data_IF_993059864813
#
_entry.id   IF_993059864813
#
_cell.length_a   1.000
_cell.length_b   1.000
_cell.length_c   1.000
_cell.angle_alpha   90.00
_cell.angle_beta   90.00
_cell.angle_gamma   90.00
#
_symmetry.space_group_name_H-M   'P 1'
#
loop_
_entity.id
_entity.type
_entity.pdbx_description
1 polymer ?
#
# COMPACT_ATOMS: atom_id res chain seq x y z
N UNK A 1 -1.24 -13.03 -0.12
CA UNK A 1 -2.37 -12.80 0.84
C UNK A 1 -1.73 -11.75 1.33
N UNK A 2 -2.19 -10.73 1.68
CA UNK A 2 -1.89 -9.28 2.52
C UNK A 2 -2.10 -9.27 3.89
N UNK A 3 -2.87 -10.23 4.47
CA UNK A 3 -3.06 -10.44 5.59
C UNK A 3 -2.07 -11.13 6.66
N UNK A 4 -1.26 -11.82 6.00
CA UNK A 4 0.06 -12.53 7.15
C UNK A 4 1.25 -11.85 7.03
N UNK A 5 0.93 -10.33 6.56
CA UNK A 5 1.93 -9.53 7.46
C UNK A 5 0.98 -8.05 7.39
N UNK A 6 1.78 -7.51 8.96
CA UNK A 6 1.39 -6.00 9.38
C UNK A 6 2.34 -5.33 8.20
N UNK A 7 1.18 -3.67 8.28
CA UNK A 7 2.11 -3.06 7.25
C UNK A 7 3.40 -2.51 7.39
N UNK A 8 4.34 -2.72 8.60
CA UNK A 8 5.61 -3.08 8.37
C UNK A 8 6.29 -3.98 8.33
N UNK A 9 5.85 -4.80 8.54
CA UNK A 9 6.28 -6.40 8.28
C UNK A 9 6.38 -6.46 7.15
N UNK A 10 5.28 -6.04 6.06
CA UNK A 10 5.24 -6.12 4.40
C UNK A 10 6.37 -4.99 4.20
N UNK A 11 6.56 -3.92 4.34
CA UNK A 11 7.28 -2.96 3.78
C UNK A 11 8.86 -3.35 3.93
N UNK A 12 9.20 -4.11 5.37
CA UNK A 12 10.21 -4.60 5.51
C UNK A 12 10.56 -5.95 4.80
N UNK A 13 9.78 -6.78 4.21
CA UNK A 13 9.74 -8.26 3.42
C UNK A 13 9.89 -7.35 1.67
N UNK A 14 9.40 -6.12 1.14
CA UNK A 14 9.68 -5.88 0.33
C UNK A 14 10.68 -5.18 0.05
N UNK A 15 11.52 -4.74 0.62
CA UNK A 15 12.91 -4.24 0.96
C UNK A 15 14.16 -5.23 0.72
N UNK A 16 13.80 -6.63 1.58
CA UNK A 16 14.16 -7.36 1.99
C UNK A 16 13.93 -8.85 0.37
N UNK A 17 12.88 -7.83 -0.32
CA UNK A 17 13.13 -8.78 -1.37
C UNK A 17 14.06 -8.10 -2.62
N UNK A 18 14.33 -6.39 -2.42
CA UNK A 18 14.94 -5.67 -3.40
C UNK A 18 13.74 -5.13 -3.81
N UNK A 19 12.79 -5.05 -3.26
CA UNK A 19 11.87 -3.85 -4.21
C UNK A 19 12.23 -2.66 -4.07
N UNK A 20 11.88 -1.46 -4.44
CA UNK A 20 12.08 -0.63 -4.24
C UNK A 20 10.82 0.54 -3.45
N UNK A 21 10.90 0.50 -2.48
CA UNK A 21 9.91 1.31 -0.96
C UNK A 21 9.98 3.06 -1.37
N UNK A 22 8.58 3.64 -1.68
CA UNK A 22 8.56 5.34 -1.82
C UNK A 22 7.51 5.48 -0.98
N UNK A 23 7.56 7.07 -1.01
CA UNK A 23 6.83 7.63 -0.06
C UNK A 23 5.24 7.56 -0.91
N UNK A 24 4.08 7.86 -1.03
CA UNK A 24 3.08 7.90 -1.65
C UNK A 24 2.75 9.21 -2.15
N UNK A 25 2.51 9.43 -3.45
CA UNK A 25 1.69 10.97 -3.85
C UNK A 25 1.01 11.13 -3.90
N UNK A 26 0.00 10.78 -2.64
CA UNK A 26 -1.19 11.80 -2.66
C UNK A 26 -1.37 12.98 -1.63
N UNK A 27 -2.35 13.47 -2.10
CA UNK A 27 -2.20 15.00 -1.48
C UNK A 27 -2.04 15.19 0.24
N UNK A 28 -2.63 14.23 1.05
CA UNK A 28 -2.49 13.97 2.28
C UNK A 28 -1.66 13.10 2.90
N UNK A 29 -0.84 12.34 2.12
CA UNK A 29 0.01 11.88 2.75
C UNK A 29 2.03 11.64 1.76
N UNK A 30 1.51 13.15 1.01
CA UNK A 30 2.55 12.75 -0.65
C UNK A 30 3.84 13.60 0.24
N UNK A 31 4.68 12.44 -0.07
CA UNK A 31 6.22 12.77 -0.05
C UNK A 31 7.16 12.54 1.74
N UNK A 32 5.60 11.62 3.04
CA UNK A 32 5.88 11.27 3.96
C UNK A 32 6.38 10.08 3.89
N UNK A 33 7.32 9.84 4.89
CA UNK A 33 8.10 8.44 4.75
C UNK A 33 6.77 7.83 5.48
N UNK A 34 7.24 6.41 5.67
CA UNK A 34 6.30 5.35 5.85
C UNK A 34 6.58 5.14 7.55
N UNK A 35 7.84 4.84 8.19
CA UNK A 35 8.59 5.54 9.23
C UNK A 35 8.10 6.78 9.78
N UNK A 36 7.42 7.52 9.41
CA UNK A 36 7.38 9.08 10.17
C UNK A 36 6.08 8.93 9.86
N UNK A 37 4.81 7.80 9.96
CA UNK A 37 3.40 7.95 9.81
C UNK A 37 3.02 7.83 7.99
N UNK A 38 3.40 7.97 7.29
CA UNK A 38 3.09 8.08 5.91
C UNK A 38 2.79 6.71 5.21
N UNK A 39 2.53 6.51 3.97
CA UNK A 39 1.90 5.23 3.31
C UNK A 39 3.09 5.28 2.84
N UNK A 40 3.04 3.57 1.57
CA UNK A 40 4.44 3.79 0.80
C UNK A 40 3.61 2.66 -0.63
N UNK A 41 4.62 2.95 -1.33
CA UNK A 41 3.95 2.36 -2.42
C UNK A 41 5.11 1.57 -3.40
N UNK A 42 4.82 0.13 -4.21
CA UNK A 42 6.14 -0.31 -4.58
C UNK A 42 5.56 -0.97 -6.12
N UNK A 43 6.40 -0.31 -7.16
CA UNK A 43 6.32 -1.21 -8.17
C UNK A 43 6.60 -2.81 -8.63
N UNK A 44 5.72 -3.63 -9.00
CA UNK A 44 5.79 -4.77 -8.67
C UNK A 44 5.53 -5.60 -10.46
N UNK A 45 6.00 -6.57 -11.03
CA UNK A 45 5.66 -7.03 -12.19
C UNK A 45 5.18 -6.58 -13.78
N UNK A 46 6.21 -5.49 -13.81
CA UNK A 46 6.09 -4.52 -14.50
C UNK A 46 5.12 -3.67 -14.57
N UNK A 47 3.81 -3.68 -14.86
CA UNK A 47 2.46 -3.29 -14.68
C UNK A 47 2.02 -2.65 -13.08
N UNK A 48 2.51 -3.62 -12.28
CA UNK A 48 1.70 -3.64 -10.92
C UNK A 48 2.11 -2.67 -9.99
N UNK A 49 1.48 -2.09 -9.74
CA UNK A 49 1.47 -0.99 -7.88
C UNK A 49 0.41 -1.71 -6.84
N UNK A 50 1.33 -1.95 -5.79
CA UNK A 50 1.04 -2.07 -4.53
C UNK A 50 1.13 -0.67 -3.79
N UNK A 51 0.22 -0.26 -3.31
CA UNK A 51 0.10 1.57 -2.08
C UNK A 51 -0.72 0.96 -0.76
N UNK A 52 -0.20 1.11 0.16
CA UNK A 52 -0.33 1.28 1.40
C UNK A 52 -0.88 2.57 2.01
N UNK A 53 -2.19 2.44 2.57
CA UNK A 53 -2.39 3.78 3.05
C UNK A 53 -3.04 3.86 4.25
N UNK A 54 -2.69 4.69 5.55
CA UNK A 54 -2.32 4.85 6.85
C UNK A 54 -4.23 5.49 6.97
N UNK A 55 -4.77 5.34 8.09
CA UNK A 55 -6.30 5.37 8.65
C UNK A 55 -6.10 7.17 8.85
N UNK A 56 -5.34 7.68 9.59
CA UNK A 56 -4.90 8.68 10.38
C UNK A 56 -5.81 10.12 9.34
N UNK A 57 -5.82 10.11 8.13
CA UNK A 57 -5.61 10.88 7.23
C UNK A 57 -6.17 10.76 5.82
N UNK A 58 -6.76 9.27 5.87
CA UNK A 58 -7.63 8.20 4.60
C UNK A 58 -8.90 8.92 4.92
N UNK A 59 -9.30 8.96 3.63
CA UNK A 59 -10.80 9.24 3.39
C UNK A 59 -11.59 7.95 3.83
N UNK A 60 -11.40 6.88 3.62
CA UNK A 60 -11.77 6.16 3.64
C UNK A 60 -12.11 5.29 4.50
N UNK A 61 -11.82 5.77 6.39
CA UNK A 61 -12.59 5.70 7.28
C UNK A 61 -11.05 4.59 7.90
N UNK A 62 -10.38 4.40 7.54
CA UNK A 62 -9.33 3.62 7.99
C UNK A 62 -7.92 3.08 7.29
N UNK A 63 -7.14 2.18 7.63
CA UNK A 63 -5.97 1.66 6.81
C UNK A 63 -6.32 0.62 5.81
N UNK A 64 -5.66 0.96 4.45
CA UNK A 64 -5.99 -0.07 3.82
C UNK A 64 -4.95 -0.33 2.55
N UNK A 65 -4.41 -1.37 1.86
CA UNK A 65 -4.10 -1.53 0.43
C UNK A 65 -4.49 -1.22 -0.44
N UNK A 66 -3.95 -0.98 -1.76
CA UNK A 66 -4.89 -0.45 -2.92
C UNK A 66 -3.57 -1.51 -4.02
N UNK A 67 -4.30 -1.86 -4.61
CA UNK A 67 -3.48 -3.13 -5.45
C UNK A 67 -4.27 -2.28 -7.55
N UNK A 68 -3.11 -2.01 -8.19
CA UNK A 68 -3.05 -1.66 -9.80
C UNK A 68 -2.50 -2.56 -10.47
N UNK A 69 -3.13 -3.16 -11.83
CA UNK A 69 -2.60 -3.97 -12.14
C UNK A 69 -2.99 -3.26 -13.89
N UNK A 70 -2.75 -3.11 -14.80
CA UNK A 70 -3.29 -3.31 -16.28
C UNK A 70 -4.63 -3.72 -16.72
N UNK A 71 -4.43 -4.75 -16.47
CA UNK A 71 -5.39 -5.94 -16.66
C UNK A 71 -6.79 -6.46 -15.58
N UNK A 72 -6.15 -5.94 -14.10
CA UNK A 72 -7.18 -6.35 -12.86
C UNK A 72 -7.71 -4.93 -12.42
N UNK A 73 -7.54 -3.45 -13.26
CA UNK A 73 -7.88 -2.77 -12.84
C UNK A 73 -7.30 -2.34 -10.94
N UNK A 74 -7.87 -1.10 -10.85
CA UNK A 74 -7.78 -1.28 -9.42
C UNK A 74 -8.71 -1.70 -8.12
N UNK A 75 -7.83 -2.62 -7.29
CA UNK A 75 -8.81 -3.27 -5.90
C UNK A 75 -8.48 -2.89 -5.05
N UNK A 76 -8.60 -2.33 -4.01
CA UNK A 76 -8.60 -2.32 -2.68
C UNK A 76 -9.20 -3.41 -1.30
N UNK A 77 -7.88 -3.50 -1.00
CA UNK A 77 -8.36 -4.85 0.08
C UNK A 77 -7.36 -3.63 1.68
N UNK A 78 -8.81 -4.37 2.82
CA UNK A 78 -8.58 -3.67 4.44
C UNK A 78 -6.81 -4.40 5.09
N UNK A 79 -6.57 -4.13 5.88
CA UNK A 79 -5.71 -4.60 6.38
C UNK A 79 -5.60 -6.14 6.39
N UNK A 80 -6.32 -6.81 6.49
CA UNK A 80 -6.62 -7.95 6.78
C UNK A 80 -6.39 -9.03 4.99
N UNK A 81 -6.09 -8.28 3.97
CA UNK A 81 -5.71 -8.52 2.87
C UNK A 81 -7.43 -9.13 2.27
N UNK A 82 -8.59 -8.85 2.81
CA UNK A 82 -10.08 -9.05 2.18
C UNK A 82 -10.36 -7.60 1.36
N UNK A 83 -10.74 -8.17 -0.08
CA UNK A 83 -11.25 -7.28 -1.10
C UNK A 83 -12.38 -6.00 -0.53
N UNK A 84 -12.02 -5.20 -0.77
CA UNK A 84 -13.17 -4.15 -0.26
C UNK A 84 -14.15 -4.03 -2.01
N UNK A 85 -15.32 -4.01 -1.63
CA UNK A 85 -16.06 -3.27 -2.65
C UNK A 85 -16.59 -2.09 -2.48
N UNK A 86 -15.34 -1.04 -2.84
CA UNK A 86 -16.13 0.40 -2.51
C UNK A 86 -17.13 0.77 -3.39
#
# INVERSE_FOLDING_TARGET
MLGAYTPRGLYHALQNAGYETKPLKGKNYRDIPFEEGGGYRVNFGGDGLLMYHPGERSHHGGEYYKISTGKGGVKRYDINGKEKED
#
